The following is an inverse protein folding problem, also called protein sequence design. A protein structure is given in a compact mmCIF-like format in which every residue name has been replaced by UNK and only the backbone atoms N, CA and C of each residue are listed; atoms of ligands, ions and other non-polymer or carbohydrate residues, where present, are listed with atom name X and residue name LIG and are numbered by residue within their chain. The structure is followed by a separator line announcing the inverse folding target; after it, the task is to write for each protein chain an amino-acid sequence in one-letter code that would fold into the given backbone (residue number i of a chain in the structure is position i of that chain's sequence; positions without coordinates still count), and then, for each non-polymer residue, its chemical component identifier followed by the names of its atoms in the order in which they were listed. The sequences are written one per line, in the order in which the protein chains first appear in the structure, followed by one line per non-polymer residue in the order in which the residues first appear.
data_IF_785648807105
#
_entry.id   IF_785648807105
#
_cell.length_a   1.000
_cell.length_b   1.000
_cell.length_c   1.000
_cell.angle_alpha   90.00
_cell.angle_beta   90.00
_cell.angle_gamma   90.00
#
_symmetry.space_group_name_H-M   'P 1'
#
loop_
_entity.id
_entity.type
_entity.pdbx_description
1 polymer ?
#
# COMPACT_ATOMS: atom_id res chain seq x y z
N UNK A 1 -4.50 -39.44 -17.71
CA UNK A 1 -2.92 -38.98 -16.40
C UNK A 1 -2.34 -38.16 -16.78
N UNK A 2 -2.80 -36.87 -16.25
CA UNK A 2 -2.40 -35.52 -16.65
C UNK A 2 -2.07 -34.28 -15.63
N UNK A 3 -2.76 -34.70 -14.19
CA UNK A 3 -2.92 -33.74 -13.22
C UNK A 3 -0.94 -33.57 -13.09
N UNK A 4 -0.23 -34.67 -12.77
CA UNK A 4 1.01 -34.31 -12.10
C UNK A 4 2.07 -33.81 -12.38
N UNK A 5 2.31 -33.45 -13.79
CA UNK A 5 3.28 -32.84 -14.52
C UNK A 5 2.98 -31.20 -14.67
N UNK A 6 1.76 -30.84 -14.39
CA UNK A 6 1.37 -29.25 -14.66
C UNK A 6 2.17 -28.43 -13.55
N UNK A 7 1.56 -28.79 -11.87
CA UNK A 7 1.83 -28.34 -10.68
C UNK A 7 3.05 -27.62 -10.21
N UNK A 8 4.76 -28.55 -10.91
CA UNK A 8 5.73 -27.94 -10.68
C UNK A 8 6.10 -26.94 -11.33
N UNK A 9 5.37 -27.05 -13.24
CA UNK A 9 5.85 -25.90 -14.34
C UNK A 9 5.17 -24.39 -13.77
N UNK A 10 3.52 -24.59 -13.00
CA UNK A 10 3.14 -23.78 -12.46
C UNK A 10 3.56 -22.72 -11.12
N UNK A 11 4.19 -23.52 -10.44
CA UNK A 11 4.45 -23.28 -9.35
C UNK A 11 5.97 -22.27 -9.53
N UNK A 12 6.93 -23.01 -10.50
CA UNK A 12 8.12 -21.97 -11.22
C UNK A 12 7.89 -21.06 -11.79
N UNK A 13 6.57 -20.92 -12.55
CA UNK A 13 6.02 -19.72 -13.02
C UNK A 13 6.15 -18.70 -11.87
N UNK A 14 5.09 -19.20 -11.51
CA UNK A 14 4.75 -17.91 -10.04
C UNK A 14 6.14 -17.05 -9.22
N UNK A 15 6.85 -18.53 -9.03
CA UNK A 15 8.13 -18.04 -8.47
C UNK A 15 8.77 -16.44 -9.18
N UNK A 16 9.11 -16.92 -10.28
CA UNK A 16 9.46 -16.49 -11.24
C UNK A 16 9.33 -15.12 -11.77
N UNK A 17 8.08 -14.78 -11.62
CA UNK A 17 6.97 -13.71 -11.84
C UNK A 17 7.00 -12.82 -10.55
N UNK A 18 6.81 -13.65 -9.61
CA UNK A 18 7.13 -12.43 -7.70
C UNK A 18 8.57 -12.08 -7.46
N UNK A 19 9.41 -13.13 -8.14
CA UNK A 19 11.05 -12.30 -7.98
C UNK A 19 10.87 -11.00 -8.81
N UNK A 20 10.47 -11.49 -9.90
CA UNK A 20 10.46 -9.82 -11.31
C UNK A 20 9.73 -8.91 -10.98
N UNK A 21 8.56 -9.75 -10.18
CA UNK A 21 8.06 -8.08 -10.34
C UNK A 21 8.46 -7.66 -8.47
N UNK A 22 9.43 -8.50 -7.50
CA UNK A 22 9.93 -7.76 -6.51
C UNK A 22 10.79 -7.10 -6.91
N UNK A 23 12.07 -7.31 -7.72
CA UNK A 23 13.01 -6.62 -8.52
C UNK A 23 12.42 -5.47 -9.02
N UNK A 24 11.65 -5.15 -10.19
CA UNK A 24 10.90 -4.08 -10.34
C UNK A 24 10.13 -3.24 -9.09
N UNK A 25 9.72 -3.69 -8.36
CA UNK A 25 9.21 -2.38 -7.26
C UNK A 25 10.46 -2.05 -6.47
N UNK A 26 11.63 -2.72 -6.31
CA UNK A 26 12.69 -2.10 -5.44
C UNK A 26 13.20 -1.43 -6.46
N UNK A 27 13.84 -1.43 -7.77
CA UNK A 27 14.74 -0.74 -9.10
C UNK A 27 13.64 0.41 -9.44
N UNK A 28 12.33 0.47 -9.95
CA UNK A 28 11.46 1.18 -10.42
C UNK A 28 10.33 1.98 -9.97
N UNK A 29 10.22 1.70 -8.30
CA UNK A 29 9.50 2.60 -7.57
C UNK A 29 9.75 2.97 -6.17
N UNK A 30 9.64 4.22 -5.90
CA UNK A 30 10.15 4.74 -5.30
C UNK A 30 8.86 5.61 -3.96
N UNK A 31 8.67 4.76 -3.03
CA UNK A 31 7.42 5.14 -1.97
C UNK A 31 8.24 6.51 -1.23
N UNK A 32 6.87 7.29 -1.08
CA UNK A 32 7.27 8.83 -0.36
C UNK A 32 6.35 8.82 1.19
N UNK A 33 6.69 8.50 1.95
CA UNK A 33 5.95 8.66 3.50
C UNK A 33 4.39 7.25 3.52
N UNK A 34 4.89 6.17 2.76
CA UNK A 34 4.34 5.25 2.59
C UNK A 34 2.65 5.34 2.19
N UNK A 35 2.76 7.31 1.57
CA UNK A 35 1.20 6.93 1.25
C UNK A 35 1.13 7.80 0.01
N UNK A 36 2.30 7.67 -1.06
CA UNK A 36 2.33 7.93 -2.30
C UNK A 36 3.59 7.01 -2.98
N UNK A 37 3.74 6.41 -4.09
CA UNK A 37 4.84 6.18 -5.13
C UNK A 37 4.95 6.51 -6.17
N UNK A 38 6.37 6.84 -6.45
CA UNK A 38 6.53 7.50 -8.03
C UNK A 38 7.40 6.29 -8.77
N UNK A 39 6.88 5.99 -9.85
CA UNK A 39 6.96 4.94 -10.89
C UNK A 39 7.97 5.29 -11.74
N UNK A 40 9.05 4.62 -12.11
CA UNK A 40 9.58 5.16 -13.56
C UNK A 40 9.23 4.38 -14.90
N UNK A 41 8.19 4.97 -15.74
CA UNK A 41 7.43 3.62 -16.53
C UNK A 41 9.07 3.13 -18.01
N UNK A 42 10.00 3.86 -17.84
CA UNK A 42 10.85 3.49 -18.87
C UNK A 42 11.72 2.15 -18.12
N UNK A 43 11.70 1.96 -16.82
CA UNK A 43 12.25 1.22 -16.35
C UNK A 43 12.03 0.13 -16.32
N UNK A 44 10.30 0.61 -16.28
CA UNK A 44 9.60 -0.87 -16.10
C UNK A 44 9.63 -2.00 -17.58
N UNK A 45 10.16 -1.70 -18.97
CA UNK A 45 10.11 -2.55 -19.67
C UNK A 45 11.08 -3.49 -19.85
N UNK A 46 12.05 -3.30 -19.25
CA UNK A 46 12.80 -4.81 -18.78
C UNK A 46 12.52 -6.05 -18.10
N UNK A 47 11.16 -5.88 -17.54
CA UNK A 47 10.14 -6.96 -17.16
C UNK A 47 9.32 -7.24 -17.98
N UNK A 48 8.86 -8.77 -17.31
CA UNK A 48 7.58 -9.26 -18.25
C UNK A 48 6.29 -8.44 -17.90
N UNK A 49 5.66 -9.08 -19.26
CA UNK A 49 4.41 -8.62 -19.13
C UNK A 49 3.47 -8.84 -17.54
N UNK A 50 3.52 -10.32 -17.05
CA UNK A 50 2.98 -10.94 -15.98
C UNK A 50 3.76 -10.01 -14.21
N UNK A 51 5.16 -9.93 -14.63
CA UNK A 51 5.51 -8.83 -13.63
C UNK A 51 4.99 -7.91 -13.57
N UNK A 52 4.99 -6.94 -14.42
CA UNK A 52 4.53 -5.57 -14.44
C UNK A 52 3.21 -5.58 -13.96
N UNK A 53 2.03 -6.54 -14.05
CA UNK A 53 0.87 -6.34 -14.00
C UNK A 53 1.02 -6.50 -12.47
N UNK A 54 1.41 -7.68 -11.92
CA UNK A 54 1.37 -8.19 -10.52
C UNK A 54 1.93 -6.68 -9.69
N UNK A 55 3.09 -6.27 -9.99
CA UNK A 55 3.24 -4.85 -8.90
C UNK A 55 2.42 -4.14 -9.38
N UNK A 56 2.15 -3.46 -10.31
CA UNK A 56 0.96 -3.18 -10.53
C UNK A 56 -0.84 -3.26 -9.46
N UNK A 57 -0.68 -4.68 -9.76
CA UNK A 57 -1.50 -4.83 -8.52
C UNK A 57 -1.66 -4.73 -7.14
N UNK A 58 -0.04 -4.65 -7.18
CA UNK A 58 0.15 -5.02 -5.33
C UNK A 58 0.64 -2.83 -5.00
N UNK A 59 0.66 -2.49 -5.81
CA UNK A 59 0.96 -1.04 -5.05
C UNK A 59 -0.59 -0.70 -5.62
N UNK A 60 -1.47 -1.07 -5.90
CA UNK A 60 -2.57 -0.81 -5.80
C UNK A 60 -3.84 -0.97 -4.97
N UNK A 61 -3.41 -2.44 -4.56
CA UNK A 61 -3.77 -3.32 -2.98
C UNK A 61 -2.76 -1.58 -2.30
N UNK A 62 -1.72 -1.82 -1.79
CA UNK A 62 -1.26 -1.11 -0.31
C UNK A 62 -1.20 0.49 -0.47
N UNK A 63 -1.83 1.10 -1.47
CA UNK A 63 -2.22 2.29 -1.79
C UNK A 63 -3.87 2.23 -1.79
N UNK A 64 -4.20 1.66 -2.25
CA UNK A 64 -6.07 1.43 -2.08
C UNK A 64 -6.41 1.09 -0.85
N UNK A 65 -6.02 0.09 -0.21
CA UNK A 65 -6.39 -0.46 1.29
C UNK A 65 -7.70 -1.65 0.75
N UNK A 66 -7.18 -2.26 -0.25
CA UNK A 66 -8.27 -3.33 -0.45
C UNK A 66 -7.62 -4.79 -0.18
N UNK A 67 -8.08 -5.92 -0.05
CA UNK A 67 -7.81 -7.54 0.46
C UNK A 67 -7.50 -8.34 -0.58
N UNK A 68 -7.90 -8.15 -1.97
CA UNK A 68 -7.36 -9.07 -2.91
C UNK A 68 -6.69 -7.71 -4.50
N UNK A 69 -5.76 -8.52 -4.84
CA UNK A 69 -4.96 -8.16 -6.24
C UNK A 69 -6.54 -7.48 -7.17
N UNK A 70 -6.61 -6.45 -7.97
CA UNK A 70 -7.41 -6.16 -8.47
C UNK A 70 -7.55 -7.16 -10.07
N UNK A 71 -8.49 -7.50 -10.45
CA UNK A 71 -8.77 -8.13 -11.81
C UNK A 71 -7.08 -8.04 -13.06
N UNK A 72 -6.79 -8.81 -13.62
CA UNK A 72 -5.97 -8.43 -14.47
C UNK A 72 -6.14 -7.31 -15.15
N UNK A 73 -7.35 -6.97 -16.12
CA UNK A 73 -7.73 -5.85 -16.98
C UNK A 73 -7.54 -4.63 -16.38
N UNK A 74 -7.66 -4.47 -15.18
CA UNK A 74 -7.69 -3.24 -13.99
C UNK A 74 -5.80 -2.71 -14.02
N UNK A 75 -5.10 -4.50 -14.10
CA UNK A 75 -3.65 -3.91 -13.76
C UNK A 75 -3.55 -3.55 -15.56
N UNK A 76 -3.76 -4.04 -16.44
CA UNK A 76 -3.48 -3.52 -17.69
C UNK A 76 -4.01 -2.48 -17.68
N UNK A 77 -5.31 -1.79 -17.68
CA UNK A 77 -5.53 -0.48 -17.91
C UNK A 77 -4.39 0.59 -17.06
N UNK A 78 -3.88 -0.09 -16.04
CA UNK A 78 -3.31 0.92 -15.02
C UNK A 78 -1.65 1.28 -15.87
N UNK A 79 -1.16 -0.25 -16.74
CA UNK A 79 0.02 -0.40 -17.39
C UNK A 79 -0.10 0.72 -18.50
N UNK A 80 -1.32 0.62 -18.96
CA UNK A 80 -1.09 0.98 -20.40
C UNK A 80 -1.12 2.80 -20.52
N UNK A 81 -2.02 3.10 -18.96
CA UNK A 81 -2.04 4.42 -18.46
C UNK A 81 -0.65 5.05 -18.13
N UNK A 82 0.11 4.26 -17.77
CA UNK A 82 1.49 4.80 -17.40
C UNK A 82 2.90 4.65 -18.40
N UNK A 83 2.77 3.59 -18.98
CA UNK A 83 3.46 3.21 -19.97
C UNK A 83 2.91 4.01 -21.72
N UNK A 84 1.90 3.91 -21.43
CA UNK A 84 0.91 4.35 -23.05
C UNK A 84 2.06 5.84 -23.85
N UNK A 85 1.99 5.77 -25.32
CA UNK A 85 2.09 6.92 -25.95
C UNK A 85 0.80 8.03 -26.12
N UNK A 86 1.43 9.11 -24.72
CA UNK A 86 0.50 9.97 -25.68
C UNK A 86 0.77 10.83 -23.88
N UNK A 87 -1.10 11.81 -24.02
CA UNK A 87 -0.74 12.86 -22.67
C UNK A 87 -0.45 12.56 -21.09
N UNK A 88 0.11 13.23 -20.62
CA UNK A 88 -0.14 13.76 -18.76
C UNK A 88 -1.38 13.13 -18.68
N UNK A 89 -1.78 12.70 -17.80
CA UNK A 89 -3.50 12.90 -17.23
C UNK A 89 -3.63 12.27 -15.57
N UNK A 90 -4.74 11.83 -15.34
CA UNK A 90 -5.19 11.22 -14.16
C UNK A 90 -6.23 10.12 -15.00
N UNK A 91 -5.90 9.30 -13.79
CA UNK A 91 -7.14 7.35 -13.55
C UNK A 91 -7.44 7.31 -12.31
N UNK A 92 -8.72 7.31 -12.25
CA UNK A 92 -9.02 7.19 -10.87
C UNK A 92 -9.22 4.84 -10.85
N UNK A 93 -8.55 4.34 -10.04
CA UNK A 93 -8.97 3.18 -10.44
C UNK A 93 -8.42 2.46 -9.09
N UNK A 94 -9.17 1.27 -8.86
CA UNK A 94 -8.86 0.42 -6.80
C UNK A 94 -8.34 1.67 -6.10
N UNK A 95 -9.81 2.58 -5.90
CA UNK A 95 -9.11 3.19 -4.64
C UNK A 95 -8.11 4.06 -5.01
N UNK A 96 -7.33 4.39 -5.67
CA UNK A 96 -6.18 4.88 -5.88
C UNK A 96 -6.23 5.91 -6.86
N UNK A 97 -5.46 6.75 -7.26
CA UNK A 97 -5.55 7.96 -8.52
C UNK A 97 -4.12 7.70 -9.05
N UNK A 98 -4.14 7.26 -10.00
CA UNK A 98 -3.00 7.20 -11.08
C UNK A 98 -2.90 8.39 -11.53
N UNK A 99 -1.61 9.44 -11.83
CA UNK A 99 -1.16 10.40 -12.21
C UNK A 99 0.20 9.58 -13.21
N UNK A 100 -0.42 10.28 -14.27
CA UNK A 100 0.91 10.01 -15.46
C UNK A 100 1.48 11.88 -15.67
N UNK A 101 2.93 11.52 -15.77
CA UNK A 101 3.73 12.96 -15.93
C UNK A 101 3.89 12.31 -16.99
N UNK A 102 5.40 13.44 -18.23
CA UNK A 102 6.25 13.21 -19.42
C UNK A 102 7.12 11.95 -18.63
N UNK A 103 7.47 11.85 -17.83
CA UNK A 103 8.74 11.13 -17.07
C UNK A 103 8.38 10.26 -16.48
N UNK A 104 7.37 10.28 -15.58
CA UNK A 104 6.85 9.50 -13.92
C UNK A 104 5.60 9.00 -13.83
N UNK A 105 5.63 7.97 -13.47
CA UNK A 105 3.47 8.10 -13.12
C UNK A 105 3.97 7.88 -11.47
N UNK A 106 2.84 8.53 -10.79
CA UNK A 106 2.34 8.53 -9.54
C UNK A 106 1.15 7.89 -9.24
N UNK A 107 1.15 6.66 -7.37
CA UNK A 107 0.08 6.54 -7.35
C UNK A 107 -0.24 6.84 -6.17
N UNK A 108 -1.33 7.47 -5.34
CA UNK A 108 -1.82 7.80 -4.26
C UNK A 108 -3.31 7.28 -3.86
N UNK A 109 -3.88 7.12 -2.85
CA UNK A 109 -4.79 7.42 -2.51
C UNK A 109 -6.64 8.30 -2.77
N UNK A 110 -7.49 7.81 -3.25
CA UNK A 110 -8.09 9.11 -3.56
C UNK A 110 -8.66 9.45 -2.28
N UNK A 111 -9.25 10.80 -2.18
CA UNK A 111 -9.79 11.00 -0.95
C UNK A 111 -11.79 10.55 -1.18
N UNK A 112 -12.06 9.56 -1.85
CA UNK A 112 -13.45 9.45 -1.68
C UNK A 112 -13.58 7.91 -0.44
N UNK A 113 -14.72 8.31 -0.40
CA UNK A 113 -15.12 6.81 0.92
C UNK A 113 -14.12 6.24 2.13
N UNK A 114 -13.68 7.44 2.54
CA UNK A 114 -12.68 7.21 3.59
C UNK A 114 -13.74 7.46 5.41
N UNK A 115 -13.00 6.70 5.86
CA UNK A 115 -14.08 6.49 6.94
C UNK A 115 -13.99 7.34 7.97
N UNK A 116 -15.13 7.85 8.77
CA UNK A 116 -15.19 8.86 10.04
C UNK A 116 -15.46 7.85 10.92
N UNK A 117 -14.85 7.52 12.04
CA UNK A 117 -15.31 6.89 13.23
C UNK A 117 -14.40 6.74 14.56
N UNK A 118 -15.20 6.60 15.61
CA UNK A 118 -14.76 6.46 17.24
C UNK A 118 -14.35 5.05 17.24
N UNK A 119 -12.74 5.43 17.71
CA UNK A 119 -12.27 4.29 18.31
C UNK A 119 -12.55 4.41 20.19
N UNK A 120 -12.42 3.12 20.60
CA UNK A 120 -12.85 3.25 21.91
C UNK A 120 -11.20 3.05 22.40
N UNK A 121 -11.45 3.33 24.03
CA UNK A 121 -10.24 3.10 25.21
C UNK A 121 -9.94 1.49 24.76
N UNK A 122 -8.89 1.08 24.66
CA UNK A 122 -8.13 -0.05 24.09
C UNK A 122 -8.29 -1.33 22.94
N UNK A 123 -9.21 0.10 21.94
CA UNK A 123 -9.60 -0.85 20.92
C UNK A 123 -8.23 -0.63 19.96
N UNK A 124 -8.78 -1.31 18.77
CA UNK A 124 -7.82 -2.07 17.49
C UNK A 124 -8.81 -1.93 16.53
N UNK A 125 -8.68 -0.94 15.19
CA UNK A 125 -9.66 -1.23 14.41
C UNK A 125 -8.46 -0.95 12.44
N UNK A 126 -8.80 -1.53 11.96
CA UNK A 126 -7.81 -1.32 10.37
C UNK A 126 -8.98 -0.18 9.46
N UNK A 127 -8.51 0.97 9.88
CA UNK A 127 -9.38 2.27 9.51
C UNK A 127 -9.82 1.92 7.82
N UNK A 128 -9.05 2.39 6.93
CA UNK A 128 -9.37 2.34 5.67
C UNK A 128 -8.90 1.52 4.66
N UNK A 129 -8.35 0.13 5.12
CA UNK A 129 -7.63 -0.98 4.98
C UNK A 129 -6.07 -0.98 4.51
N UNK A 130 -5.18 0.19 5.17
CA UNK A 130 -4.27 0.62 5.09
C UNK A 130 -3.56 1.02 6.79
N UNK A 131 -3.80 1.28 7.41
CA UNK A 131 -3.89 1.54 8.86
C UNK A 131 -4.36 0.72 9.90
N UNK A 132 -3.87 -0.01 10.71
CA UNK A 132 -4.16 -0.21 12.05
C UNK A 132 -3.50 0.41 13.01
N UNK A 133 -4.93 0.99 13.79
CA UNK A 133 -4.98 1.60 14.89
C UNK A 133 -5.21 1.36 15.86
N UNK A 134 -4.13 1.50 16.86
CA UNK A 134 -4.56 0.81 18.84
C UNK A 134 -4.83 1.95 19.10
N UNK A 135 -5.76 2.63 20.02
CA UNK A 135 -5.86 3.11 21.07
C UNK A 135 -5.64 2.87 22.17
N UNK A 136 -4.79 2.98 22.79
CA UNK A 136 -4.58 2.69 24.32
C UNK A 136 -4.41 3.68 25.40
N UNK A 137 -5.40 4.88 25.20
CA UNK A 137 -5.65 5.86 25.90
C UNK A 137 -7.16 5.64 26.84
N UNK A 138 -7.04 6.44 27.72
CA UNK A 138 -8.66 6.18 28.46
C UNK A 138 -9.70 6.36 27.85
N UNK A 139 -9.47 7.44 26.77
CA UNK A 139 -10.56 8.29 26.15
C UNK A 139 -10.87 7.79 24.74
N UNK A 140 -11.86 7.80 24.10
CA UNK A 140 -12.18 7.67 22.78
C UNK A 140 -11.15 8.41 21.50
N UNK A 141 -11.25 8.31 20.78
CA UNK A 141 -10.28 9.04 19.68
C UNK A 141 -10.99 9.08 17.80
N UNK A 142 -11.45 9.68 17.58
CA UNK A 142 -11.74 10.05 16.19
C UNK A 142 -10.50 10.01 15.21
N UNK A 143 -10.71 8.53 14.13
CA UNK A 143 -10.38 9.04 13.14
C UNK A 143 -10.77 9.29 11.99
N UNK A 144 -10.48 10.24 11.03
CA UNK A 144 -11.22 10.70 9.98
C UNK A 144 -10.08 10.68 8.63
N UNK A 145 -10.62 11.08 7.80
CA UNK A 145 -9.33 11.82 6.69
C UNK A 145 -8.73 13.38 6.96
N UNK A 146 -7.63 13.36 6.69
CA UNK A 146 -6.63 14.65 7.09
C UNK A 146 -7.28 15.89 6.40
N UNK A 147 -8.02 15.73 5.01
CA UNK A 147 -8.59 16.86 4.85
C UNK A 147 -8.02 18.00 4.31
N UNK A 148 -8.87 19.46 4.38
CA UNK A 148 -8.08 20.39 4.46
C UNK A 148 -7.63 20.56 5.94
N UNK A 149 -8.01 20.58 7.10
CA UNK A 149 -8.19 20.41 8.39
C UNK A 149 -7.02 20.47 8.35
N UNK A 150 -6.69 19.00 8.59
CA UNK A 150 -5.28 18.56 8.95
C UNK A 150 -4.09 18.67 7.95
N UNK A 151 -4.84 19.10 7.00
CA UNK A 151 -3.92 19.79 5.92
C UNK A 151 -3.01 21.42 6.25
N UNK A 152 -4.17 22.26 6.88
CA UNK A 152 -3.79 23.42 7.44
C UNK A 152 -3.20 23.24 8.38
N UNK A 153 -3.19 22.24 9.67
CA UNK A 153 -2.37 22.01 10.87
C UNK A 153 -0.75 21.68 10.23
N UNK A 154 -0.76 20.84 9.01
CA UNK A 154 0.54 20.40 9.00
C UNK A 154 1.27 21.82 8.02
N UNK A 155 0.93 22.50 7.26
CA UNK A 155 1.28 24.26 6.73
C UNK A 155 1.74 25.07 7.74
N UNK A 156 1.06 25.02 9.02
CA UNK A 156 0.75 26.01 10.13
C UNK A 156 2.58 25.25 10.63
N UNK A 157 2.39 24.08 10.73
CA UNK A 157 3.65 23.51 11.69
C UNK A 157 4.91 23.33 10.66
N UNK A 158 4.70 24.26 9.61
CA UNK A 158 6.57 24.33 8.17
C UNK A 158 6.35 23.21 7.58
N UNK A 159 5.52 22.07 7.06
CA UNK A 159 5.78 21.21 6.49
C UNK A 159 5.48 22.36 4.76
N UNK A 160 6.87 22.19 4.68
CA UNK A 160 6.59 22.82 3.11
C UNK A 160 7.30 21.63 2.61
N UNK A 161 6.66 21.38 1.07
CA UNK A 161 6.80 20.77 0.27
C UNK A 161 6.13 19.02 0.50
N UNK A 162 5.09 18.85 0.72
CA UNK A 162 4.51 17.64 1.12
C UNK A 162 3.15 17.79 -0.50
N UNK A 163 3.01 16.63 -0.82
CA UNK A 163 2.06 16.47 -2.08
C UNK A 163 0.74 16.33 -1.11
N UNK A 164 0.08 17.67 -1.20
CA UNK A 164 -1.43 17.75 -0.91
C UNK A 164 -2.22 16.70 -0.72
N UNK A 165 -2.16 15.93 -2.26
CA UNK A 165 -3.64 15.27 -2.65
C UNK A 165 -3.31 14.08 -2.09
N UNK A 166 -2.07 13.51 -1.98
CA UNK A 166 -1.81 12.23 -0.80
C UNK A 166 -1.95 12.29 0.51
N UNK A 167 -1.63 13.64 0.83
CA UNK A 167 -1.86 13.91 2.52
C UNK A 167 -3.38 13.77 2.96
N UNK A 168 -3.93 14.64 2.47
CA UNK A 168 -5.15 14.36 2.17
C UNK A 168 -6.31 13.04 2.75
N UNK A 169 -5.51 11.95 2.07
CA UNK A 169 -6.35 10.82 1.74
C UNK A 169 -5.87 10.37 3.15
N UNK A 170 -5.11 10.61 3.66
CA UNK A 170 -4.36 9.89 5.34
C UNK A 170 -4.99 10.02 6.50
N UNK A 171 -4.99 9.31 7.42
CA UNK A 171 -5.43 9.30 8.60
C UNK A 171 -5.04 10.81 9.56
N UNK A 172 -6.39 11.29 9.83
CA UNK A 172 -6.11 12.43 11.00
C UNK A 172 -6.63 11.76 12.46
N UNK A 173 -6.21 11.86 13.25
CA UNK A 173 -6.04 11.52 14.61
C UNK A 173 -7.02 12.73 15.40
N UNK A 174 -7.68 12.36 16.02
CA UNK A 174 -8.73 14.06 16.86
C UNK A 174 -8.73 13.18 18.07
N UNK A 175 -8.49 13.60 19.21
CA UNK A 175 -9.24 14.10 20.55
C UNK A 175 -10.06 14.89 20.34
N UNK A 176 -11.76 15.01 20.72
CA UNK A 176 -12.47 15.76 20.67
C UNK A 176 -12.15 16.79 19.49
N UNK A 177 -12.33 18.15 18.88
CA UNK A 177 -12.01 18.69 18.20
C UNK A 177 -11.19 19.05 17.57
N UNK A 178 -10.03 18.56 18.25
CA UNK A 178 -8.12 18.98 18.06
C UNK A 178 -7.53 17.59 17.47
N UNK A 179 -6.97 18.08 15.94
CA UNK A 179 -6.03 16.96 15.72
C UNK A 179 -4.51 17.16 16.46
N UNK A 180 -4.93 15.55 17.21
CA UNK A 180 -3.12 15.37 17.58
C UNK A 180 -2.18 14.82 17.03
N UNK A 181 -2.52 13.89 15.68
CA UNK A 181 -1.83 13.81 14.95
C UNK A 181 -2.05 13.21 13.61
N UNK A 182 -1.01 13.35 12.58
CA UNK A 182 -1.32 12.82 11.82
C UNK A 182 -0.32 11.61 11.07
N UNK A 183 -0.86 10.61 11.26
CA UNK A 183 0.62 9.52 11.17
C UNK A 183 0.72 9.16 9.59
N UNK A 184 0.84 9.96 8.74
CA UNK A 184 1.30 9.60 7.25
C UNK A 184 2.22 11.04 6.78
N UNK A 185 2.99 11.53 7.91
CA UNK A 185 4.23 12.54 7.25
C UNK A 185 5.14 12.02 8.61
N UNK A 186 6.24 11.29 8.05
CA UNK A 186 7.85 11.07 8.88
C UNK A 186 7.47 9.77 10.00
N UNK A 187 6.95 8.98 8.96
CA UNK A 187 7.11 7.15 9.08
C UNK A 187 6.44 7.20 9.91
N UNK A 188 5.17 7.18 9.87
CA UNK A 188 4.09 6.30 10.21
C UNK A 188 3.95 6.47 11.94
N UNK A 189 4.88 6.12 12.76
CA UNK A 189 4.90 6.11 14.41
C UNK A 189 5.18 7.00 14.82
N UNK A 190 5.01 8.52 14.57
CA UNK A 190 5.09 9.59 15.03
C UNK A 190 3.70 9.85 15.73
N UNK A 191 3.11 9.38 16.74
CA UNK A 191 1.78 9.32 16.95
C UNK A 191 1.46 9.86 18.68
N UNK A 192 0.64 10.48 19.34
CA UNK A 192 0.97 10.55 20.72
C UNK A 192 0.82 9.06 21.45
N UNK A 193 1.38 9.51 22.88
CA UNK A 193 1.59 8.41 23.34
C UNK A 193 0.12 7.65 23.92
N UNK A 194 0.27 6.58 23.98
CA UNK A 194 -1.00 5.67 23.96
C UNK A 194 -1.76 5.38 22.79
N UNK A 195 -1.30 5.91 21.78
CA UNK A 195 -1.73 5.45 20.36
C UNK A 195 -0.57 4.80 19.54
N UNK A 196 -1.17 3.66 18.56
CA UNK A 196 -0.12 2.85 18.23
C UNK A 196 -0.95 3.35 16.88
N UNK A 197 -0.20 3.89 15.45
CA UNK A 197 -0.40 3.39 14.21
C UNK A 197 0.89 2.94 13.16
N UNK A 198 0.32 1.34 12.37
CA UNK A 198 1.21 1.08 11.88
C UNK A 198 0.55 0.79 10.24
N UNK A 199 1.66 0.49 9.35
CA UNK A 199 0.64 0.09 7.85
C UNK A 199 0.28 -1.14 7.81
N UNK A 200 -0.68 -1.48 7.21
CA UNK A 200 -1.17 -2.61 6.79
C UNK A 200 -1.63 -2.87 5.31
N UNK A 201 -1.21 -4.09 5.02
CA UNK A 201 -1.66 -4.32 3.54
C UNK A 201 -2.11 -6.12 3.65
N UNK A 202 -3.23 -5.76 3.58
CA UNK A 202 -4.32 -6.68 4.30
C UNK A 202 -3.71 -7.97 2.70
N UNK A 203 -3.18 -7.98 1.66
CA UNK A 203 -3.09 -9.35 0.48
C UNK A 203 -1.76 -10.09 0.75
N UNK A 204 -1.16 -10.19 2.19
CA UNK A 204 -0.31 -11.07 2.81
C UNK A 204 -0.28 -11.48 4.25
N UNK A 205 -1.98 -11.38 4.63
CA UNK A 205 -2.31 -11.93 5.81
C UNK A 205 -2.82 -12.88 6.15
N UNK A 206 -2.35 -14.10 4.78
CA UNK A 206 -2.50 -15.31 5.17
C UNK A 206 -1.13 -16.07 5.29
N UNK A 207 -0.82 -17.37 5.25
CA UNK A 207 0.05 -18.41 4.89
C UNK A 207 0.74 -18.35 3.51
N UNK A 208 1.92 -17.16 4.08
CA UNK A 208 2.89 -17.01 2.65
C UNK A 208 3.36 -18.29 1.87
N UNK A 209 3.17 -18.86 1.01
CA UNK A 209 3.90 -19.59 -0.10
C UNK A 209 5.50 -18.90 -0.36
N UNK A 210 6.69 -20.03 -0.37
CA UNK A 210 7.99 -19.70 0.05
C UNK A 210 8.32 -19.05 -1.61
N UNK A 211 7.21 -19.05 -2.86
CA UNK A 211 7.62 -17.84 -3.58
C UNK A 211 7.11 -16.57 -3.33
N UNK A 212 6.11 -16.16 -2.46
CA UNK A 212 5.46 -15.15 -2.30
C UNK A 212 6.15 -14.23 -1.19
N UNK A 213 7.11 -15.15 -0.46
CA UNK A 213 7.76 -14.30 0.81
C UNK A 213 8.89 -13.04 0.05
N UNK A 214 9.53 -13.89 -1.22
CA UNK A 214 10.48 -12.29 -1.75
C UNK A 214 9.06 -11.05 -1.87
N UNK A 215 7.86 -11.46 -2.73
CA UNK A 215 7.15 -10.21 -2.84
C UNK A 215 6.84 -9.55 -1.74
N UNK A 216 6.32 -10.43 -1.04
CA UNK A 216 5.93 -9.66 0.61
C UNK A 216 7.18 -8.86 1.60
N UNK A 217 8.39 -9.46 1.17
CA UNK A 217 9.22 -8.88 1.94
C UNK A 217 9.49 -7.24 1.34
N UNK A 218 10.08 -7.63 -0.02
CA UNK A 218 9.92 -6.14 -0.85
C UNK A 218 8.86 -4.90 -0.60
N UNK A 219 7.69 -5.23 -0.81
CA UNK A 219 6.53 -4.82 0.10
C UNK A 219 6.57 -4.19 1.45
N UNK A 220 6.79 -4.69 2.17
CA UNK A 220 7.01 -4.52 3.51
C UNK A 220 8.52 -3.96 3.78
N UNK A 221 9.37 -4.01 3.16
CA UNK A 221 10.68 -2.96 3.25
C UNK A 221 9.87 -1.45 2.14
N UNK A 222 9.44 -1.44 1.23
CA UNK A 222 8.79 -0.38 0.78
C UNK A 222 7.83 0.59 1.11
N UNK A 223 7.19 -0.49 2.24
CA UNK A 223 5.66 0.88 2.89
C UNK A 223 6.22 0.60 4.16
N UNK A 224 7.47 0.49 4.72
CA UNK A 224 8.13 0.49 6.28
C UNK A 224 7.39 -0.68 7.03
N UNK A 225 6.57 -1.80 6.10
CA UNK A 225 5.52 -2.36 7.46
C UNK A 225 6.67 -3.61 8.66
N UNK A 226 6.24 -4.06 9.36
CA UNK A 226 6.34 -4.79 9.81
C UNK A 226 7.26 -6.17 9.50
N UNK A 227 7.83 -6.82 9.27
CA UNK A 227 8.18 -8.16 8.43
C UNK A 227 7.11 -8.87 8.57
N UNK A 228 6.26 -9.68 7.65
CA UNK A 228 5.56 -10.62 7.76
C UNK A 228 6.16 -11.99 8.22
N UNK A 229 5.72 -12.83 9.22
CA UNK A 229 5.39 -13.50 10.08
C UNK A 229 6.00 -14.98 8.92
N UNK A 230 7.17 -15.57 8.72
CA UNK A 230 7.37 -16.51 8.14
C UNK A 230 6.71 -18.21 8.92
N UNK A 231 5.42 -18.73 8.60
CA UNK A 231 4.96 -19.87 9.27
C UNK A 231 5.59 -20.87 8.49
N UNK A 232 6.45 -21.93 9.07
CA UNK A 232 7.04 -22.58 8.32
C UNK A 232 6.21 -23.80 7.53
N UNK A 233 5.39 -23.86 6.83
CA UNK A 233 4.53 -25.02 5.82
C UNK A 233 5.77 -26.35 5.93
N UNK A 234 6.04 -26.90 6.97
CA UNK A 234 6.61 -28.48 7.24
C UNK A 234 6.66 -28.70 8.17
N UNK A 235 6.35 -29.37 9.39
CA UNK A 235 6.67 -30.08 10.43
C UNK A 235 5.18 -30.51 10.89
N UNK A 236 4.88 -31.52 9.32
CA UNK A 236 4.29 -32.96 9.64
C UNK A 236 5.12 -33.91 10.12
N UNK A 237 5.11 -34.44 11.09
CA UNK A 237 5.93 -35.83 11.70
C UNK A 237 4.97 -36.97 11.10
N UNK A 238 5.93 -37.67 10.33
CA UNK A 238 4.96 -38.74 10.21
C UNK A 238 5.69 -39.50 11.13
N UNK A 239 4.90 -39.95 11.64
CA UNK A 239 4.89 -41.44 12.62
C UNK A 239 4.43 -42.56 11.52
#
# INVERSE_FOLDING_TARGET
MTFKRSLPKKAAKRRTINQEAAQLLEGQVTVFDGIRTVINPLGMEAYSQDARCLAMGVLLVALGGQTFLPPSDDCDKALVHICGQGATGRMNLSRCIIQRSTSTAMIYREMRSLPDVMVAAGEEIIWDGRYTIVNGRENAIRISACGDDGLSVLQSAGLENIHRASVKSSPALWLQDVIIGIPAIKDHAKVPAGIQVTRHVALFDHILSEYEQVLAASVAKLFGLQGYKRFPVNQIHKN
#
